data_IF_540094979603
#
_entry.id   IF_540094979603
#
_cell.length_a   1.000
_cell.length_b   1.000
_cell.length_c   1.000
_cell.angle_alpha   90.00
_cell.angle_beta   90.00
_cell.angle_gamma   90.00
#
_symmetry.space_group_name_H-M   'P 1'
#
loop_
_entity.id
_entity.type
_entity.pdbx_description
1 polymer ?
#
# COMPACT_ATOMS: atom_id res chain seq x y z
N UNK A 1 -19.80 14.42 68.48
CA UNK A 1 -21.17 15.18 68.96
C UNK A 1 -21.39 16.60 66.98
N UNK A 2 -22.73 16.89 67.31
CA UNK A 2 -23.03 17.70 66.31
C UNK A 2 -22.99 19.01 66.42
N UNK A 3 -23.42 19.94 64.64
CA UNK A 3 -23.39 21.12 64.53
C UNK A 3 -22.37 22.32 64.25
N UNK A 4 -22.34 22.83 63.36
CA UNK A 4 -23.09 23.54 62.55
C UNK A 4 -23.25 25.22 63.01
N UNK A 5 -22.71 26.42 62.27
CA UNK A 5 -23.41 26.60 61.60
C UNK A 5 -22.42 28.06 61.09
N UNK A 6 -22.83 28.46 59.66
CA UNK A 6 -22.69 29.99 58.94
C UNK A 6 -23.59 30.70 58.88
N UNK A 7 -23.68 31.57 59.55
CA UNK A 7 -24.20 33.14 57.99
C UNK A 7 -22.75 33.78 58.23
N UNK A 8 -23.32 35.64 57.61
CA UNK A 8 -23.45 35.87 56.42
C UNK A 8 -23.48 37.54 56.00
N UNK A 9 -22.59 38.03 54.94
CA UNK A 9 -22.74 39.24 54.28
C UNK A 9 -22.12 40.70 55.42
N UNK A 10 -21.75 41.47 54.86
CA UNK A 10 -21.26 42.00 54.07
C UNK A 10 -20.22 43.41 53.78
N UNK A 11 -19.43 44.31 53.47
CA UNK A 11 -20.44 45.52 51.93
C UNK A 11 -19.65 46.16 50.73
N UNK A 12 -20.05 46.39 49.96
CA UNK A 12 -19.67 47.14 48.56
C UNK A 12 -18.05 47.59 48.40
N UNK A 13 -17.71 47.83 47.10
CA UNK A 13 -17.34 48.68 46.36
C UNK A 13 -17.04 48.30 44.99
N UNK A 14 -17.71 48.87 44.05
CA UNK A 14 -17.31 49.07 42.61
C UNK A 14 -18.23 50.30 42.22
N UNK A 15 -17.87 50.89 41.17
CA UNK A 15 -17.60 50.69 39.67
C UNK A 15 -16.01 51.69 39.55
N UNK A 16 -15.09 51.88 38.35
CA UNK A 16 -16.19 52.53 37.44
C UNK A 16 -15.35 51.36 36.12
N UNK A 17 -16.14 51.87 35.02
CA UNK A 17 -16.04 51.78 33.61
C UNK A 17 -15.15 51.86 32.52
N UNK A 18 -14.99 50.86 31.72
CA UNK A 18 -13.99 51.63 30.27
C UNK A 18 -14.12 50.87 29.29
N UNK A 19 -15.13 50.60 28.37
CA UNK A 19 -15.28 50.24 27.15
C UNK A 19 -14.24 50.39 26.09
N UNK A 20 -13.82 48.98 25.26
CA UNK A 20 -13.91 49.24 24.09
C UNK A 20 -14.48 47.58 23.33
N UNK A 21 -14.79 47.84 22.00
CA UNK A 21 -15.69 46.48 21.72
C UNK A 21 -14.80 45.54 21.01
N UNK A 22 -15.08 44.63 21.26
CA UNK A 22 -15.07 42.87 20.30
C UNK A 22 -15.59 42.56 19.27
N UNK A 23 -14.44 42.97 17.90
CA UNK A 23 -15.40 42.43 16.64
C UNK A 23 -15.72 41.28 16.79
N UNK A 24 -16.85 40.84 16.20
CA UNK A 24 -17.81 39.48 15.96
C UNK A 24 -17.28 37.89 15.44
N UNK A 25 -17.46 37.06 16.21
CA UNK A 25 -17.08 35.68 15.66
C UNK A 25 -17.95 35.68 14.31
N UNK A 26 -17.32 35.99 12.95
CA UNK A 26 -17.53 35.52 11.78
C UNK A 26 -17.70 33.64 11.47
N UNK A 27 -18.79 33.14 11.23
CA UNK A 27 -18.83 31.67 10.96
C UNK A 27 -18.14 31.66 9.86
N UNK A 28 -16.96 30.80 9.74
CA UNK A 28 -16.39 30.40 8.88
C UNK A 28 -16.88 28.72 8.80
N UNK A 29 -17.80 28.51 7.41
CA UNK A 29 -18.39 27.43 6.76
C UNK A 29 -17.55 26.34 7.31
N UNK A 30 -18.26 25.30 7.40
CA UNK A 30 -17.18 23.55 7.35
C UNK A 30 -17.27 23.43 5.76
N UNK A 31 -15.40 23.51 5.36
CA UNK A 31 -15.14 22.37 4.34
C UNK A 31 -13.70 21.88 4.93
N UNK A 32 -14.74 20.50 4.96
CA UNK A 32 -13.85 19.47 5.31
C UNK A 32 -12.43 18.53 4.90
N UNK A 33 -11.47 19.87 4.94
CA UNK A 33 -10.63 18.97 4.00
C UNK A 33 -9.40 18.01 4.25
N UNK A 34 -9.85 16.62 4.44
CA UNK A 34 -9.12 15.59 4.75
C UNK A 34 -7.58 15.50 5.12
N UNK A 35 -7.01 15.46 6.26
CA UNK A 35 -5.64 15.34 6.42
C UNK A 35 -5.07 14.05 5.45
N UNK A 36 -4.30 14.00 4.66
CA UNK A 36 -3.94 13.14 3.72
C UNK A 36 -2.45 12.56 4.78
N UNK A 37 -2.15 11.18 4.38
CA UNK A 37 -1.28 10.42 4.86
C UNK A 37 -0.04 11.16 5.03
N UNK A 38 0.09 11.64 3.73
CA UNK A 38 1.25 12.36 3.70
C UNK A 38 1.73 13.45 5.17
N UNK A 39 0.77 14.21 5.39
CA UNK A 39 0.88 14.93 6.37
C UNK A 39 1.17 13.93 8.09
N UNK A 40 1.08 12.83 8.20
CA UNK A 40 0.80 11.57 9.40
C UNK A 40 2.58 11.22 9.10
N UNK A 41 2.83 10.72 8.02
CA UNK A 41 4.43 10.19 7.48
C UNK A 41 5.30 11.11 7.57
N UNK A 42 5.17 12.68 7.26
CA UNK A 42 6.22 13.82 7.27
C UNK A 42 6.58 13.85 8.68
N UNK A 43 6.25 13.71 9.59
CA UNK A 43 6.44 14.14 11.38
C UNK A 43 7.16 12.32 11.67
N UNK A 44 7.41 11.99 10.69
CA UNK A 44 7.95 10.53 11.14
C UNK A 44 9.27 10.50 10.34
N UNK A 45 10.05 11.66 9.40
CA UNK A 45 11.10 12.26 8.22
C UNK A 45 11.37 12.91 9.42
N UNK A 46 11.30 13.79 10.24
CA UNK A 46 11.84 15.40 10.89
C UNK A 46 12.74 14.48 11.67
N UNK A 47 13.21 13.82 11.90
CA UNK A 47 14.20 13.61 13.21
C UNK A 47 15.88 13.36 12.06
N UNK A 48 15.93 13.70 10.60
CA UNK A 48 17.13 13.63 10.29
C UNK A 48 17.14 14.36 9.26
N UNK A 49 18.21 15.23 9.63
CA UNK A 49 18.78 16.36 8.48
C UNK A 49 18.26 17.61 8.56
N UNK A 50 19.16 18.65 8.62
CA UNK A 50 19.27 20.06 9.09
C UNK A 50 18.10 20.87 8.13
N UNK A 51 18.22 22.09 8.37
CA UNK A 51 17.40 23.03 7.73
C UNK A 51 18.51 24.12 6.81
N UNK A 52 18.07 24.48 5.21
CA UNK A 52 18.68 25.52 5.47
C UNK A 52 17.42 26.11 3.92
N UNK A 53 17.38 27.51 3.92
CA UNK A 53 16.71 28.19 3.04
C UNK A 53 17.39 28.89 2.24
N UNK A 54 16.32 28.75 1.09
CA UNK A 54 15.96 30.33 0.68
C UNK A 54 14.86 30.10 -0.70
N UNK A 55 14.13 30.96 -0.56
CA UNK A 55 13.97 31.89 -1.59
C UNK A 55 14.21 32.00 -3.38
N UNK A 56 13.05 31.71 -4.81
CA UNK A 56 12.12 32.18 -4.92
C UNK A 56 11.39 32.16 -6.11
N UNK A 57 10.50 32.43 -6.25
CA UNK A 57 9.89 32.24 -7.65
C UNK A 57 8.25 32.01 -8.56
N UNK A 58 8.19 33.02 -9.04
CA UNK A 58 6.45 32.86 -9.85
C UNK A 58 6.29 32.34 -10.75
N UNK A 59 5.75 31.45 -11.01
CA UNK A 59 5.39 31.64 -12.38
C UNK A 59 3.59 31.05 -12.74
N UNK A 60 3.28 31.66 -13.51
CA UNK A 60 1.46 31.69 -13.84
C UNK A 60 0.91 30.46 -14.24
N UNK A 61 -0.33 29.97 -13.93
CA UNK A 61 -0.83 29.09 -14.28
C UNK A 61 -2.02 29.05 -15.32
N UNK A 62 -2.24 28.61 -16.48
CA UNK A 62 -2.85 28.70 -17.51
C UNK A 62 -3.81 27.51 -17.54
N UNK A 63 -4.83 27.07 -17.06
CA UNK A 63 -5.33 25.81 -17.68
C UNK A 63 -5.66 25.32 -19.01
N UNK A 64 -5.69 23.90 -19.40
CA UNK A 64 -6.20 23.03 -20.18
C UNK A 64 -6.55 22.04 -20.48
N UNK A 65 -7.77 21.62 -21.07
CA UNK A 65 -9.10 21.07 -20.61
C UNK A 65 -8.92 19.72 -20.82
N UNK A 66 -10.26 19.00 -20.40
CA UNK A 66 -10.44 17.85 -19.79
C UNK A 66 -10.47 17.31 -21.09
N UNK A 67 -10.36 16.44 -22.26
CA UNK A 67 -10.22 15.57 -22.68
C UNK A 67 -11.33 13.93 -22.91
N UNK A 68 -11.76 13.25 -23.08
CA UNK A 68 -12.71 12.39 -22.93
C UNK A 68 -12.38 11.17 -23.57
N UNK A 69 -11.11 10.62 -23.28
CA UNK A 69 -10.50 9.06 -23.87
C UNK A 69 -11.51 7.88 -23.19
N UNK A 70 -12.18 7.49 -24.47
CA UNK A 70 -13.10 6.48 -24.79
C UNK A 70 -12.21 5.49 -24.25
N UNK A 71 -12.03 4.58 -23.23
CA UNK A 71 -11.85 3.53 -22.99
C UNK A 71 -12.49 2.24 -23.15
N UNK A 72 -11.61 1.80 -24.01
CA UNK A 72 -12.16 0.27 -24.53
C UNK A 72 -11.76 -0.96 -23.24
N UNK A 73 -12.78 -0.73 -22.45
CA UNK A 73 -12.76 -1.93 -21.78
C UNK A 73 -12.42 -3.25 -22.07
N UNK A 74 -11.29 -3.80 -22.02
CA UNK A 74 -11.55 -5.24 -22.25
C UNK A 74 -12.05 -6.07 -21.72
N UNK A 75 -12.86 -6.92 -22.08
CA UNK A 75 -13.66 -7.96 -21.75
C UNK A 75 -12.95 -8.98 -20.69
N UNK A 76 -13.29 -9.59 -20.07
CA UNK A 76 -12.73 -10.65 -19.44
C UNK A 76 -12.03 -11.99 -20.44
N UNK A 77 -12.31 -11.76 -21.83
CA UNK A 77 -11.98 -12.75 -22.78
C UNK A 77 -11.03 -12.48 -23.03
N UNK A 78 -10.06 -11.38 -23.34
CA UNK A 78 -8.94 -11.16 -23.31
C UNK A 78 -8.08 -11.30 -22.34
N UNK A 79 -7.92 -11.45 -21.05
CA UNK A 79 -7.70 -11.55 -19.95
C UNK A 79 -6.48 -12.89 -19.53
N UNK A 80 -5.35 -12.61 -19.54
CA UNK A 80 -4.01 -13.93 -19.28
C UNK A 80 -4.50 -14.96 -18.06
N UNK A 81 -5.75 -15.09 -17.51
CA UNK A 81 -6.01 -15.61 -16.03
C UNK A 81 -6.97 -16.55 -16.80
N UNK A 82 -6.70 -17.84 -16.67
CA UNK A 82 -7.46 -18.64 -17.28
C UNK A 82 -7.86 -19.58 -15.81
N UNK A 83 -9.81 -19.10 -15.38
CA UNK A 83 -10.18 -19.61 -14.42
C UNK A 83 -10.12 -21.28 -14.33
N UNK A 84 -10.24 -22.06 -13.57
CA UNK A 84 -9.99 -23.53 -13.56
C UNK A 84 -9.07 -23.97 -14.47
N UNK A 85 -7.82 -23.50 -14.64
CA UNK A 85 -6.84 -24.04 -15.46
C UNK A 85 -5.91 -24.84 -14.63
N UNK A 86 -6.00 -25.04 -13.29
CA UNK A 86 -4.94 -25.89 -13.03
C UNK A 86 -6.15 -27.37 -12.03
N UNK A 87 -5.44 -28.13 -12.74
CA UNK A 87 -5.71 -29.99 -12.23
C UNK A 87 -5.47 -29.72 -10.85
N UNK A 88 -6.38 -30.39 -10.38
CA UNK A 88 -6.15 -30.64 -8.55
C UNK A 88 -6.87 -29.28 -7.37
N UNK A 89 -6.37 -29.98 -6.60
CA UNK A 89 -6.94 -28.83 -5.50
C UNK A 89 -5.88 -28.02 -5.00
N UNK A 90 -6.04 -26.75 -5.00
CA UNK A 90 -4.85 -25.91 -4.45
C UNK A 90 -4.43 -26.47 -2.71
N UNK A 91 -3.32 -26.26 -2.19
CA UNK A 91 -3.32 -26.64 -0.94
C UNK A 91 -4.16 -25.41 -0.34
N UNK A 92 -4.29 -26.31 0.83
CA UNK A 92 -5.41 -25.61 2.11
C UNK A 92 -4.75 -24.75 2.65
N UNK A 93 -3.72 -24.19 2.93
CA UNK A 93 -2.87 -23.61 3.87
C UNK A 93 -2.64 -22.09 3.14
N UNK A 94 -3.06 -22.15 1.84
CA UNK A 94 -2.88 -20.97 0.47
C UNK A 94 -3.94 -20.27 0.62
N UNK A 95 -4.65 -19.28 1.07
CA UNK A 95 -5.40 -18.14 1.57
C UNK A 95 -5.81 -17.63 0.57
N UNK A 96 -4.48 -17.04 -0.45
CA UNK A 96 -4.76 -16.56 -1.97
C UNK A 96 -3.39 -16.41 -2.18
N UNK A 97 -3.65 -16.61 -3.77
CA UNK A 97 -2.63 -16.21 -4.45
C UNK A 97 -2.87 -14.99 -5.69
N UNK A 98 -1.70 -14.91 -6.67
CA UNK A 98 -2.03 -13.80 -7.87
C UNK A 98 -0.63 -12.81 -8.04
N UNK A 99 -0.59 -11.43 -8.70
CA UNK A 99 0.50 -11.00 -8.97
C UNK A 99 0.67 -9.81 -8.19
N UNK A 100 1.66 -9.70 -8.08
CA UNK A 100 2.22 -8.81 -7.10
C UNK A 100 3.26 -7.60 -7.56
N UNK A 101 3.31 -6.28 -7.58
CA UNK A 101 4.15 -5.75 -7.95
C UNK A 101 4.77 -4.82 -7.09
N UNK A 102 6.00 -4.24 -7.32
CA UNK A 102 6.93 -3.26 -6.90
C UNK A 102 7.15 -2.29 -7.10
N UNK A 103 6.69 -0.96 -6.48
CA UNK A 103 7.27 0.24 -6.68
C UNK A 103 7.52 1.19 -5.69
N UNK A 104 8.19 2.49 -6.26
CA UNK A 104 8.80 3.35 -5.36
C UNK A 104 7.98 4.61 -6.40
N UNK A 105 8.50 5.57 -4.98
CA UNK A 105 7.89 7.57 -5.28
C UNK A 105 9.15 7.89 -4.84
N UNK A 106 9.74 9.10 -5.29
CA UNK A 106 11.09 9.68 -5.68
C UNK A 106 10.45 10.59 -4.22
N UNK A 107 11.30 10.97 -3.47
CA UNK A 107 11.02 12.54 -2.68
C UNK A 107 10.68 13.65 -3.27
N UNK A 108 9.63 14.48 -2.54
CA UNK A 108 9.36 16.26 -3.47
C UNK A 108 10.97 16.66 -3.95
N UNK A 109 10.99 16.77 -5.69
CA UNK A 109 11.47 17.20 -6.04
C UNK A 109 12.81 16.46 -6.96
N UNK A 110 12.24 14.89 -6.90
CA UNK A 110 13.41 14.24 -7.27
C UNK A 110 12.48 13.04 -8.26
N UNK A 111 12.94 13.50 -9.53
CA UNK A 111 11.34 12.71 -10.53
C UNK A 111 12.19 11.43 -10.80
N UNK A 112 13.45 11.50 -11.08
CA UNK A 112 13.92 10.13 -10.82
C UNK A 112 15.56 9.72 -10.01
N UNK A 113 14.60 8.95 -9.12
CA UNK A 113 15.19 8.29 -7.94
C UNK A 113 16.60 7.24 -8.56
N UNK A 114 17.64 7.83 -8.20
CA UNK A 114 18.66 6.37 -8.50
C UNK A 114 19.33 5.79 -7.61
N UNK A 115 19.11 6.21 -6.21
CA UNK A 115 19.65 5.58 -4.61
C UNK A 115 18.54 5.27 -4.05
N UNK A 116 18.87 4.94 -2.79
CA UNK A 116 17.59 4.55 -1.56
C UNK A 116 17.92 5.66 -1.25
N UNK A 117 18.38 6.85 -0.75
CA UNK A 117 18.34 8.15 -0.53
C UNK A 117 17.33 9.18 -0.86
N UNK A 118 17.22 8.91 -2.01
CA UNK A 118 15.91 9.70 -2.76
C UNK A 118 14.94 9.36 -2.67
N UNK A 119 14.49 8.10 -2.45
CA UNK A 119 13.25 7.03 -2.22
C UNK A 119 12.70 7.60 -1.29
N UNK A 120 10.87 8.45 -1.12
CA UNK A 120 10.74 8.23 -0.35
C UNK A 120 9.44 7.67 0.35
N UNK A 121 8.73 6.42 -0.03
CA UNK A 121 8.03 5.77 0.33
C UNK A 121 8.12 4.30 -0.50
N UNK A 122 7.80 3.31 -0.20
CA UNK A 122 7.76 1.89 -1.13
C UNK A 122 6.37 1.72 -1.47
N UNK A 123 6.07 0.94 -2.36
CA UNK A 123 4.23 0.46 -2.13
C UNK A 123 4.51 -0.70 -2.79
N UNK A 124 3.65 -2.04 -2.14
CA UNK A 124 3.14 -3.08 -2.90
C UNK A 124 2.16 -3.39 -3.45
N UNK A 125 1.79 -3.58 -5.16
CA UNK A 125 -0.22 -3.93 -5.52
C UNK A 125 0.23 -5.45 -5.54
N UNK A 126 -0.92 -5.79 -4.95
CA UNK A 126 -1.32 -7.32 -4.67
C UNK A 126 -2.53 -7.05 -6.14
N UNK A 127 -2.61 -8.29 -6.81
CA UNK A 127 -3.62 -8.69 -7.89
C UNK A 127 -3.92 -10.13 -7.77
N UNK A 128 -4.86 -10.28 -6.83
CA UNK A 128 -5.18 -11.46 -6.25
C UNK A 128 -6.02 -12.40 -7.62
N UNK A 129 -6.01 -13.22 -7.68
CA UNK A 129 -6.72 -14.39 -9.16
C UNK A 129 -6.82 -15.68 -8.18
N UNK A 130 -7.94 -15.88 -8.75
CA UNK A 130 -8.59 -17.42 -8.83
C UNK A 130 -7.66 -18.64 -8.35
N UNK A 131 -8.01 -19.51 -6.87
CA UNK A 131 -7.22 -20.07 -6.84
C UNK A 131 -6.43 -21.36 -7.19
N UNK A 132 -7.87 -21.71 -8.64
CA UNK A 132 -7.38 -22.86 -9.61
C UNK A 132 -7.63 -22.24 -10.94
N UNK A 133 -6.96 -20.87 -11.00
CA UNK A 133 -6.69 -20.42 -12.22
C UNK A 133 -5.26 -20.71 -12.54
N UNK A 134 -4.81 -20.83 -13.61
CA UNK A 134 -3.60 -20.69 -14.21
C UNK A 134 -3.12 -19.33 -15.09
N UNK A 135 -1.79 -18.83 -15.69
CA UNK A 135 -1.47 -17.76 -16.03
C UNK A 135 -1.19 -18.07 -17.50
N UNK A 136 -1.45 -17.48 -18.40
CA UNK A 136 -1.65 -17.40 -19.72
C UNK A 136 -0.70 -16.66 -20.73
N UNK A 137 -0.47 -16.36 -22.25
CA UNK A 137 0.31 -14.87 -22.55
C UNK A 137 -0.91 -13.85 -22.80
N UNK A 138 -0.04 -12.64 -22.88
CA UNK A 138 -0.79 -11.69 -22.95
C UNK A 138 -1.04 -10.52 -21.35
N UNK A 139 -2.02 -9.82 -20.82
CA UNK A 139 -1.93 -8.90 -19.85
C UNK A 139 -3.02 -9.52 -19.25
N UNK A 140 -2.72 -9.55 -17.76
CA UNK A 140 -3.71 -9.69 -16.51
C UNK A 140 -4.81 -8.54 -17.03
N UNK A 141 -6.36 -8.76 -17.15
CA UNK A 141 -7.29 -7.88 -17.03
C UNK A 141 -7.85 -7.49 -16.23
N UNK A 142 -8.55 -6.41 -15.84
CA UNK A 142 -8.48 -5.23 -14.68
C UNK A 142 -10.18 -5.94 -14.24
N UNK A 143 -9.98 -6.72 -13.27
CA UNK A 143 -10.87 -7.99 -12.30
C UNK A 143 -11.58 -6.07 -10.75
N UNK A 144 -10.75 -5.41 -11.17
CA UNK A 144 -11.57 -4.46 -10.13
C UNK A 144 -10.77 -4.58 -8.50
N UNK A 145 -10.11 -5.86 -8.32
CA UNK A 145 -9.52 -6.38 -7.27
C UNK A 145 -8.22 -6.04 -6.45
N UNK A 146 -7.76 -4.91 -7.11
CA UNK A 146 -6.40 -4.94 -6.65
C UNK A 146 -6.47 -4.09 -5.43
N UNK A 147 -5.46 -4.42 -4.78
CA UNK A 147 -4.39 -3.51 -3.57
C UNK A 147 -3.38 -3.17 -3.29
N UNK A 148 -3.80 -2.13 -3.29
CA UNK A 148 -2.55 -1.04 -2.93
C UNK A 148 -2.06 -0.78 -1.35
N UNK A 149 -0.94 -1.62 -1.22
CA UNK A 149 -0.16 -1.25 0.20
C UNK A 149 0.80 -0.14 -0.10
N UNK A 150 1.07 0.56 0.81
CA UNK A 150 2.11 1.94 1.20
C UNK A 150 2.59 1.44 2.36
N UNK A 151 4.10 1.41 2.11
CA UNK A 151 5.17 0.88 3.38
C UNK A 151 5.56 2.11 3.97
N UNK A 152 5.50 2.55 4.69
CA UNK A 152 5.94 4.18 5.37
C UNK A 152 7.65 4.20 5.81
N UNK A 153 8.66 3.98 4.74
CA UNK A 153 10.00 3.11 4.73
C UNK A 153 10.36 3.01 3.26
N UNK A 154 11.54 3.02 3.13
CA UNK A 154 12.05 3.22 2.12
C UNK A 154 13.27 2.07 1.28
N UNK A 155 12.63 0.78 2.18
CA UNK A 155 13.69 -0.41 2.00
C UNK A 155 12.17 -1.42 2.17
N UNK A 156 12.28 -2.77 2.21
CA UNK A 156 11.42 -3.86 2.37
C UNK A 156 12.28 -4.38 3.42
N UNK A 157 11.38 -5.05 4.71
CA UNK A 157 12.00 -5.95 5.86
C UNK A 157 12.78 -6.72 5.78
N UNK A 158 13.60 -6.96 5.98
CA UNK A 158 14.76 -8.44 5.70
C UNK A 158 14.67 -9.50 6.69
N UNK A 159 14.37 -9.00 8.27
CA UNK A 159 15.01 -9.91 9.34
C UNK A 159 13.49 -9.71 10.34
N UNK A 160 13.31 -10.60 11.15
CA UNK A 160 12.45 -10.32 12.50
C UNK A 160 12.57 -9.07 13.51
N UNK A 161 13.68 -8.65 13.32
CA UNK A 161 13.48 -7.23 13.62
C UNK A 161 13.18 -6.42 13.63
N UNK A 162 13.16 -6.05 11.87
CA UNK A 162 12.55 -5.25 10.93
C UNK A 162 10.83 -5.34 10.56
N UNK A 163 9.95 -5.12 11.42
CA UNK A 163 9.06 -4.84 11.70
C UNK A 163 8.09 -3.16 11.09
N UNK A 164 7.51 -3.22 10.39
CA UNK A 164 6.68 -1.52 10.14
C UNK A 164 5.07 -1.99 10.31
N UNK A 165 4.77 -1.08 9.86
CA UNK A 165 3.18 -0.96 10.22
C UNK A 165 2.77 -0.32 8.76
N UNK A 166 2.55 -1.51 8.00
CA UNK A 166 2.00 -0.74 6.33
C UNK A 166 0.32 -0.44 6.16
N UNK A 167 0.11 0.04 5.29
CA UNK A 167 -1.01 0.61 4.89
C UNK A 167 -1.82 -0.10 3.86
N UNK A 168 -3.17 -0.34 3.80
CA UNK A 168 -3.69 -0.68 2.66
C UNK A 168 -4.65 1.02 2.04
N UNK A 169 -3.92 1.80 1.35
CA UNK A 169 -4.27 2.94 0.59
C UNK A 169 -6.03 2.59 -0.21
N UNK A 170 -5.52 1.87 -0.99
CA UNK A 170 -6.94 1.29 -1.99
C UNK A 170 -7.05 -0.55 -1.73
N UNK A 171 -8.46 -0.77 -1.83
CA UNK A 171 -8.64 -2.13 -2.05
C UNK A 171 -9.62 -2.23 -2.77
N UNK A 172 -9.52 -3.37 -3.98
CA UNK A 172 -10.57 -3.23 -5.10
C UNK A 172 -10.34 -1.98 -5.90
N UNK A 173 -9.15 -1.53 -6.23
CA UNK A 173 -8.94 -0.75 -7.30
C UNK A 173 -8.75 -1.38 -8.43
N UNK A 174 -9.46 -0.35 -9.48
CA UNK A 174 -9.46 -0.21 -10.95
C UNK A 174 -7.87 0.01 -11.76
N UNK A 175 -7.67 -0.57 -13.22
CA UNK A 175 -7.02 -0.19 -13.73
C UNK A 175 -6.99 1.77 -13.80
N UNK A 176 -8.29 2.21 -13.58
CA UNK A 176 -8.45 4.07 -14.03
C UNK A 176 -8.15 4.32 -12.49
N UNK A 177 -8.57 3.84 -11.77
CA UNK A 177 -7.67 4.30 -10.07
C UNK A 177 -6.00 4.17 -10.41
N UNK A 178 -5.91 3.45 -10.87
CA UNK A 178 -3.59 2.88 -10.91
C UNK A 178 -3.86 4.23 -11.74
N UNK A 179 -4.22 4.12 -13.23
CA UNK A 179 -3.68 5.13 -14.13
C UNK A 179 -3.89 6.31 -13.90
N UNK A 180 -4.95 7.03 -13.10
CA UNK A 180 -5.17 8.50 -12.54
C UNK A 180 -4.71 8.64 -10.99
N UNK A 181 -4.84 8.07 -10.04
CA UNK A 181 -3.99 8.40 -9.02
C UNK A 181 -2.77 7.79 -8.42
N UNK A 182 -2.62 6.81 -9.22
CA UNK A 182 -1.31 6.26 -8.27
C UNK A 182 0.22 6.03 -9.32
N UNK A 183 0.16 5.59 -10.56
CA UNK A 183 1.14 5.69 -11.48
C UNK A 183 1.10 7.01 -11.64
N UNK A 184 0.49 8.13 -12.13
CA UNK A 184 1.44 9.57 -12.15
C UNK A 184 2.10 10.13 -11.23
N UNK A 185 2.56 11.22 -11.99
CA UNK A 185 3.18 12.16 -10.78
C UNK A 185 1.43 13.30 -10.70
N UNK A 186 1.82 13.76 -9.10
CA UNK A 186 0.24 14.25 -8.89
C UNK A 186 0.90 15.76 -7.83
N UNK A 187 0.49 16.49 -8.54
CA UNK A 187 0.37 17.88 -7.62
C UNK A 187 -0.54 18.12 -6.56
N UNK A 188 -0.47 18.17 -5.14
CA UNK A 188 -0.99 18.52 -3.55
C UNK A 188 -0.92 19.73 -3.34
N UNK A 189 -1.97 20.58 -2.83
CA UNK A 189 -1.72 21.95 -2.03
C UNK A 189 -1.92 21.22 0.06
N UNK A 190 -0.44 21.49 0.10
CA UNK A 190 -0.03 21.50 1.46
C UNK A 190 -0.85 22.99 2.39
N UNK A 191 -1.15 22.58 3.57
CA UNK A 191 -1.67 23.77 4.37
C UNK A 191 -0.60 24.77 4.85
N UNK A 192 1.11 24.23 4.96
CA UNK A 192 1.89 25.03 5.72
C UNK A 192 2.96 25.24 4.54
N UNK A 193 3.03 24.65 3.08
CA UNK A 193 4.33 24.62 2.01
C UNK A 193 3.59 24.81 1.05
N UNK A 194 2.59 25.14 0.75
CA UNK A 194 1.59 25.37 -1.02
C UNK A 194 1.62 24.13 -1.60
N UNK A 195 1.44 24.35 -2.93
CA UNK A 195 1.55 23.30 -4.02
C UNK A 195 2.80 22.40 -3.68
N UNK A 196 2.67 21.10 -4.11
CA UNK A 196 3.73 20.02 -3.48
C UNK A 196 3.82 18.84 -4.37
N UNK A 197 5.09 18.83 -5.53
CA UNK A 197 4.93 17.82 -6.46
C UNK A 197 5.42 16.15 -5.87
N UNK A 198 4.13 15.22 -6.49
CA UNK A 198 4.90 14.42 -5.91
C UNK A 198 5.54 13.38 -7.29
N UNK A 199 6.43 13.08 -7.16
CA UNK A 199 6.83 12.04 -8.53
C UNK A 199 5.74 11.33 -8.56
N UNK A 200 6.02 10.86 -10.07
CA UNK A 200 5.53 9.19 -10.34
C UNK A 200 6.06 8.06 -10.09
N UNK A 201 4.94 7.03 -9.95
CA UNK A 201 5.33 5.76 -9.39
C UNK A 201 6.25 4.49 -10.14
N UNK A 202 7.70 4.48 -10.03
CA UNK A 202 8.76 3.87 -10.60
C UNK A 202 8.34 2.20 -10.12
N UNK A 203 8.71 1.49 -11.29
CA UNK A 203 8.47 -0.04 -10.98
C UNK A 203 10.04 -0.33 -10.52
N UNK A 204 9.90 -1.58 -9.83
CA UNK A 204 11.15 -1.95 -9.54
C UNK A 204 11.06 -3.40 -9.19
N UNK A 205 9.75 -4.39 -9.77
CA UNK A 205 9.97 -5.48 -10.07
C UNK A 205 8.73 -6.14 -9.68
N UNK A 206 8.25 -7.11 -10.28
CA UNK A 206 6.95 -7.73 -10.67
C UNK A 206 6.87 -9.78 -10.54
N UNK A 207 6.41 -9.99 -10.11
CA UNK A 207 6.20 -11.55 -10.25
C UNK A 207 4.87 -12.26 -9.40
N UNK A 208 4.75 -13.32 -8.62
CA UNK A 208 3.84 -14.03 -8.15
C UNK A 208 3.71 -14.22 -6.60
N UNK A 209 2.73 -14.21 -6.16
CA UNK A 209 2.38 -14.06 -4.76
C UNK A 209 1.33 -15.30 -4.07
N UNK A 210 1.37 -15.92 -2.61
CA UNK A 210 0.59 -16.06 -2.21
C UNK A 210 0.93 -15.82 -0.91
N UNK A 211 -0.66 -15.78 0.03
CA UNK A 211 -1.10 -15.29 0.87
C UNK A 211 -1.25 -16.61 1.40
N UNK A 212 -0.34 -16.73 2.68
CA UNK A 212 -0.64 -18.23 3.56
C UNK A 212 -0.26 -18.27 4.87
N UNK A 213 -0.84 -19.27 5.59
CA UNK A 213 -1.27 -19.35 6.74
C UNK A 213 -0.15 -21.11 7.53
N UNK A 214 0.16 -20.19 8.69
CA UNK A 214 0.74 -21.62 8.91
C UNK A 214 0.11 -21.74 10.34
N UNK A 215 -1.30 -21.50 10.62
CA UNK A 215 -2.12 -21.66 11.40
C UNK A 215 -2.05 -20.28 12.47
N UNK A 216 -0.57 -20.33 12.73
CA UNK A 216 -0.32 -19.44 13.97
C UNK A 216 0.26 -18.21 13.21
N UNK A 217 1.01 -17.76 12.32
CA UNK A 217 1.24 -17.00 11.56
C UNK A 217 0.57 -16.64 9.96
N UNK A 218 0.30 -15.55 9.47
CA UNK A 218 0.15 -15.67 7.90
C UNK A 218 1.23 -14.75 7.51
N UNK A 219 1.51 -15.37 6.58
CA UNK A 219 2.78 -15.19 5.59
C UNK A 219 2.37 -14.72 4.02
N UNK A 220 2.61 -13.52 3.27
CA UNK A 220 3.12 -12.94 2.20
C UNK A 220 4.30 -13.23 1.50
N UNK A 221 4.06 -14.55 0.99
CA UNK A 221 5.77 -14.60 -0.01
C UNK A 221 5.87 -14.40 -0.96
N UNK A 222 6.59 -14.22 -1.68
CA UNK A 222 6.65 -14.08 -3.26
C UNK A 222 8.02 -14.67 -4.01
N UNK A 223 7.50 -14.46 -5.03
CA UNK A 223 9.02 -14.66 -6.52
C UNK A 223 9.01 -14.09 -7.39
N UNK A 224 9.91 -12.98 -7.98
CA UNK A 224 9.69 -12.14 -8.79
C UNK A 224 9.64 -12.95 -10.03
N UNK A 225 9.13 -12.58 -11.52
CA UNK A 225 9.08 -12.86 -12.69
C UNK A 225 10.79 -12.18 -13.45
N UNK A 226 9.97 -10.52 -13.11
CA UNK A 226 11.20 -9.46 -13.50
C UNK A 226 11.32 -8.25 -12.64
N UNK A 227 12.37 -8.03 -12.70
CA UNK A 227 13.80 -7.96 -13.35
C UNK A 227 14.46 -9.73 -13.26
N UNK A 228 14.68 -10.36 -14.42
CA UNK A 228 15.74 -11.50 -13.88
C UNK A 228 16.96 -11.52 -13.25
N UNK A 229 17.56 -10.11 -13.04
CA UNK A 229 18.69 -10.07 -12.29
C UNK A 229 18.06 -8.55 -11.56
N UNK A 230 18.50 -8.95 -10.03
CA UNK A 230 18.51 -7.83 -9.28
C UNK A 230 19.53 -6.25 -9.14
N UNK A 231 18.69 -5.60 -9.81
CA UNK A 231 19.68 -3.97 -9.37
C UNK A 231 20.38 -3.58 -8.44
N UNK A 232 21.41 -2.50 -8.26
CA UNK A 232 21.76 -2.15 -6.66
C UNK A 232 20.42 -1.76 -6.28
N UNK A 233 19.55 -0.92 -6.93
CA UNK A 233 17.90 -0.58 -6.45
C UNK A 233 17.33 -1.27 -5.39
N UNK A 234 17.01 -2.44 -6.63
CA UNK A 234 16.11 -3.68 -5.92
C UNK A 234 16.79 -3.71 -4.39
N UNK A 235 17.87 -4.43 -4.55
CA UNK A 235 19.30 -5.06 -3.73
C UNK A 235 19.05 -3.90 -2.46
N UNK A 236 19.40 -2.72 -2.51
CA UNK A 236 19.54 -1.82 -1.40
C UNK A 236 18.14 -1.35 -0.28
N UNK A 237 16.89 -1.41 -1.72
CA UNK A 237 16.06 -1.17 -0.81
C UNK A 237 15.65 -2.55 -0.27
N UNK A 238 16.12 -3.54 -0.60
CA UNK A 238 16.11 -5.14 -0.37
C UNK A 238 14.84 -6.13 -0.65
N UNK A 239 14.89 -5.79 -1.68
CA UNK A 239 13.75 -6.89 -2.58
C UNK A 239 14.62 -8.13 -2.51
N UNK A 240 14.28 -9.47 -2.81
CA UNK A 240 14.81 -10.66 -3.06
C UNK A 240 14.30 -11.32 -3.96
N UNK A 241 14.72 -12.39 -5.21
CA UNK A 241 14.21 -13.22 -5.85
C UNK A 241 13.27 -14.17 -5.36
N UNK A 242 12.87 -14.88 -4.61
CA UNK A 242 12.15 -15.30 -3.99
C UNK A 242 12.62 -14.33 -2.25
N UNK A 243 11.18 -14.78 -1.67
CA UNK A 243 11.29 -13.75 -0.26
C UNK A 243 9.69 -13.58 0.63
N UNK A 244 9.51 -13.91 2.00
CA UNK A 244 8.71 -13.48 2.44
C UNK A 244 8.38 -12.51 3.60
N UNK A 245 7.32 -12.57 3.58
CA UNK A 245 7.06 -11.82 5.10
C UNK A 245 5.83 -12.40 6.11
N UNK A 246 6.30 -12.26 7.22
CA UNK A 246 5.08 -12.49 8.54
C UNK A 246 3.98 -11.54 8.71
N UNK A 247 2.90 -11.32 8.33
CA UNK A 247 1.81 -10.25 8.23
C UNK A 247 0.83 -10.47 9.26
N UNK A 248 0.60 -9.24 10.24
CA UNK A 248 -0.49 -9.94 11.50
C UNK A 248 -0.90 -8.27 11.43
N UNK A 249 -2.36 -8.15 11.23
CA UNK A 249 -3.92 -7.30 11.24
C UNK A 249 -3.75 -6.71 12.41
N UNK A 250 -3.80 -5.53 12.55
CA UNK A 250 -4.16 -4.50 13.31
C UNK A 250 -5.63 -4.45 14.16
N UNK A 251 -5.38 -4.40 15.17
CA UNK A 251 -6.86 -4.22 15.56
C UNK A 251 -7.30 -2.89 15.96
N UNK A 252 -8.48 -1.60 15.46
CA UNK A 252 -8.32 -0.86 15.33
C UNK A 252 -8.60 -0.38 16.62
N UNK A 253 -9.69 -1.14 17.55
CA UNK A 253 -10.06 -0.92 18.67
C UNK A 253 -9.31 -0.90 19.79
N UNK A 254 -7.69 -0.69 19.96
CA UNK A 254 -6.83 -0.44 19.93
C UNK A 254 -5.93 0.56 20.03
N UNK A 255 -5.85 1.90 20.90
CA UNK A 255 -4.98 2.87 20.82
C UNK A 255 -3.54 2.77 19.54
N UNK A 256 -3.60 4.07 18.57
CA UNK A 256 -2.03 3.93 18.16
C UNK A 256 -1.10 3.50 18.37
N UNK A 257 -0.13 2.73 18.05
CA UNK A 257 1.26 2.78 18.16
C UNK A 257 2.06 4.13 17.34
N UNK A 258 3.20 4.34 18.62
CA UNK A 258 3.59 5.89 18.07
C UNK A 258 3.35 6.28 16.64
N UNK A 259 2.67 7.68 16.46
CA UNK A 259 2.58 8.35 15.53
C UNK A 259 1.84 7.57 14.18
N UNK A 260 1.56 6.37 14.87
CA UNK A 260 0.31 5.86 13.23
C UNK A 260 -0.77 5.83 12.88
N UNK A 261 -1.13 6.82 13.63
CA UNK A 261 -2.59 7.35 14.06
C UNK A 261 -3.55 7.84 12.79
N UNK A 262 -3.80 6.96 11.90
CA UNK A 262 -5.07 7.70 10.85
C UNK A 262 -5.91 8.31 11.20
N UNK A 263 -6.53 9.30 10.39
CA UNK A 263 -7.56 10.14 10.55
C UNK A 263 -8.71 9.65 10.55
N UNK A 264 -8.36 8.59 9.79
CA UNK A 264 -9.68 7.45 9.49
C UNK A 264 -9.29 6.35 9.73
N UNK A 265 -10.01 5.31 10.87
CA UNK A 265 -9.71 3.49 10.54
C UNK A 265 -10.34 2.97 9.63
N UNK A 266 -10.41 1.65 9.32
CA UNK A 266 -10.42 0.56 8.48
C UNK A 266 -12.08 0.37 8.81
N UNK A 267 -12.61 0.19 7.88
CA UNK A 267 -14.19 -0.17 8.08
C UNK A 267 -14.17 -1.44 8.02
N UNK A 268 -13.89 -2.42 8.81
CA UNK A 268 -14.63 -3.74 9.08
C UNK A 268 -15.90 -3.93 9.53
N UNK A 269 -16.19 -5.16 9.15
CA UNK A 269 -17.48 -6.27 9.86
C UNK A 269 -17.48 -6.58 11.13
N UNK A 270 -18.67 -6.77 11.37
CA UNK A 270 -18.80 -6.84 13.06
C UNK A 270 -17.47 -8.23 13.31
N UNK A 271 -17.97 -9.10 12.08
CA UNK A 271 -17.38 -10.36 11.93
C UNK A 271 -15.93 -10.56 12.35
N UNK A 272 -15.36 -9.51 11.46
CA UNK A 272 -13.84 -9.22 11.60
C UNK A 272 -13.37 -8.85 13.02
N UNK A 273 -14.32 -7.90 13.65
CA UNK A 273 -13.84 -7.19 14.93
C UNK A 273 -14.29 -8.26 15.80
N UNK A 274 -15.44 -9.02 15.44
CA UNK A 274 -15.29 -10.46 16.59
C UNK A 274 -14.17 -11.26 16.54
N UNK A 275 -13.44 -11.82 15.57
CA UNK A 275 -12.25 -12.45 15.33
C UNK A 275 -11.10 -11.99 16.16
N UNK A 276 -10.93 -10.62 16.10
CA UNK A 276 -9.56 -10.27 17.25
C UNK A 276 -10.06 -10.83 18.46
N UNK A 277 -11.74 -11.06 19.42
CA UNK A 277 -11.51 -11.18 20.52
C UNK A 277 -10.82 -10.02 21.23
N UNK A 278 -9.83 -10.56 22.12
CA UNK A 278 -9.49 -9.32 22.88
C UNK A 278 -7.34 -9.13 22.33
N UNK A 279 -7.01 -9.51 21.37
CA UNK A 279 -6.01 -9.53 20.22
C UNK A 279 -5.78 -7.77 19.80
N UNK A 280 -4.99 -7.43 19.83
CA UNK A 280 -4.31 -6.57 19.07
C UNK A 280 -3.74 -6.46 18.39
N UNK A 281 -3.46 -7.94 17.52
CA UNK A 281 -2.79 -8.31 16.17
C UNK A 281 -3.22 -9.40 16.23
N UNK A 282 -4.02 -10.04 15.55
CA UNK A 282 -3.95 -10.99 14.50
C UNK A 282 -2.94 -11.72 13.29
N UNK A 283 -3.41 -12.85 12.94
CA UNK A 283 -2.88 -13.24 11.18
C UNK A 283 -3.61 -12.53 10.02
N UNK A 284 -3.06 -11.99 9.37
CA UNK A 284 -3.55 -11.48 8.35
C UNK A 284 -4.45 -12.75 7.20
N UNK A 285 -5.45 -12.53 7.12
CA UNK A 285 -5.87 -13.17 6.10
C UNK A 285 -7.11 -12.06 5.24
N UNK A 286 -7.21 -12.64 3.62
CA UNK A 286 -7.53 -12.00 2.68
C UNK A 286 -8.78 -10.57 2.81
N UNK A 287 -9.82 -10.78 3.93
CA UNK A 287 -10.86 -10.10 4.12
C UNK A 287 -10.90 -8.86 4.95
N UNK A 288 -8.94 -8.84 5.52
CA UNK A 288 -8.47 -8.00 6.49
C UNK A 288 -8.18 -6.79 5.33
N UNK A 289 -8.01 -6.72 4.48
CA UNK A 289 -6.96 -6.05 3.45
C UNK A 289 -8.08 -4.86 2.88
N UNK A 290 -8.84 -4.65 3.77
CA UNK A 290 -9.76 -3.36 3.63
C UNK A 290 -8.73 -1.80 3.49
N UNK A 291 -9.83 -1.22 2.61
CA UNK A 291 -9.13 0.61 3.15
C UNK A 291 -8.60 0.99 4.59
N UNK A 292 -7.86 1.89 4.78
CA UNK A 292 -7.04 1.76 5.75
C UNK A 292 -7.05 0.84 7.05
N UNK A 293 -6.84 -0.51 6.40
CA UNK A 293 -6.54 -1.52 7.35
C UNK A 293 -4.80 -1.45 7.70
N UNK A 294 -4.53 -1.28 8.78
CA UNK A 294 -3.04 -1.27 9.32
C UNK A 294 -2.30 -2.94 9.67
N UNK A 295 -1.33 -3.28 9.27
CA UNK A 295 -0.97 -4.51 9.38
C UNK A 295 0.86 -4.35 9.69
N UNK A 296 1.13 -5.53 10.79
CA UNK A 296 3.10 -5.23 10.26
C UNK A 296 2.86 -6.04 9.43
N UNK A 297 4.34 -5.75 8.76
CA UNK A 297 4.94 -6.35 7.63
C UNK A 297 6.23 -6.64 8.37
N UNK A 298 6.67 -7.89 8.25
CA UNK A 298 7.99 -8.22 9.36
C UNK A 298 8.96 -9.59 8.85
N UNK A 299 9.89 -8.69 8.48
CA UNK A 299 11.25 -9.49 7.95
C UNK A 299 10.75 -10.55 8.28
N UNK A 300 11.58 -11.91 7.48
CA UNK A 300 11.90 -13.57 7.70
C UNK A 300 12.82 -13.89 6.98
N UNK A 301 13.81 -14.19 7.83
CA UNK A 301 15.30 -14.80 7.62
C UNK A 301 15.19 -15.86 7.28
N UNK A 302 14.17 -16.79 7.26
CA UNK A 302 14.36 -17.99 6.18
C UNK A 302 13.89 -17.80 4.99
N UNK A 303 13.91 -16.71 4.14
CA UNK A 303 13.36 -16.57 3.00
C UNK A 303 11.76 -18.00 3.12
N UNK A 304 11.45 -17.82 1.88
CA UNK A 304 9.96 -18.13 1.68
C UNK A 304 9.80 -19.44 2.16
N UNK A 305 10.95 -20.30 2.63
CA UNK A 305 10.59 -21.84 3.39
C UNK A 305 9.59 -22.04 4.13
N UNK A 306 9.63 -21.55 5.24
CA UNK A 306 8.71 -21.35 6.47
C UNK A 306 7.42 -20.87 6.12
N UNK A 307 7.31 -20.00 4.50
CA UNK A 307 6.19 -19.29 4.36
C UNK A 307 5.28 -20.69 3.75
N UNK A 308 5.84 -21.51 2.75
CA UNK A 308 5.26 -22.50 1.89
C UNK A 308 5.51 -23.90 2.45
N UNK A 309 5.44 -23.97 3.44
CA UNK A 309 5.75 -25.03 4.46
C UNK A 309 4.46 -25.82 4.21
N UNK A 310 4.25 -26.83 3.68
CA UNK A 310 2.99 -27.69 3.33
C UNK A 310 2.25 -27.97 4.89
N UNK A 311 0.83 -28.42 5.25
CA UNK A 311 -0.09 -27.81 6.12
C UNK A 311 -0.27 -29.61 6.39
N UNK A 312 -0.02 -29.98 7.92
CA UNK A 312 -0.19 -31.75 8.01
C UNK A 312 -1.28 -32.06 7.80
N UNK A 313 -2.24 -31.84 7.48
CA UNK A 313 -3.56 -31.90 6.85
C UNK A 313 -3.92 -32.55 5.18
N UNK A 314 -2.79 -32.02 4.45
CA UNK A 314 -2.47 -31.70 3.02
C UNK A 314 -1.70 -33.10 2.98
N UNK A 315 -0.60 -33.39 3.57
CA UNK A 315 0.35 -33.97 3.27
C UNK A 315 -0.05 -35.73 2.88
N UNK A 316 -1.00 -35.86 3.16
CA UNK A 316 -1.74 -37.10 2.84
C UNK A 316 -2.77 -37.55 2.01
N UNK A 317 -2.73 -35.92 1.27
CA UNK A 317 -3.55 -36.16 0.03
C UNK A 317 -3.04 -35.67 -1.76
N UNK A 318 -2.56 -36.87 -2.61
CA UNK A 318 -1.26 -36.90 -3.60
C UNK A 318 -2.17 -36.03 -4.66
N UNK A 319 -3.45 -35.34 -4.62
CA UNK A 319 -3.87 -34.71 -5.66
C UNK A 319 -3.78 -32.75 -5.50
N UNK A 320 -3.13 -32.73 -4.50
CA UNK A 320 -2.95 -31.19 -3.75
C UNK A 320 -1.31 -30.91 -4.45
N UNK A 321 -0.71 -30.10 -4.74
CA UNK A 321 0.49 -29.76 -5.07
C UNK A 321 1.00 -29.24 -3.96
N UNK A 322 2.04 -29.49 -3.43
CA UNK A 322 2.89 -28.62 -2.34
C UNK A 322 2.81 -26.53 -2.74
N UNK A 323 2.41 -26.28 -1.63
CA UNK A 323 2.32 -24.63 -1.23
C UNK A 323 3.75 -24.20 -2.49
N UNK A 324 5.04 -24.57 -2.33
CA UNK A 324 6.18 -24.04 -3.39
C UNK A 324 5.85 -24.11 -4.82
N UNK A 325 5.53 -26.18 -4.86
CA UNK A 325 5.32 -26.10 -6.10
C UNK A 325 4.17 -25.43 -6.91
N UNK A 326 3.66 -25.00 -6.26
CA UNK A 326 1.63 -24.09 -6.82
C UNK A 326 2.65 -23.04 -7.55
N UNK A 327 3.29 -22.41 -6.76
CA UNK A 327 4.05 -21.05 -6.52
C UNK A 327 5.15 -20.99 -7.77
N UNK A 328 6.17 -21.95 -8.05
CA UNK A 328 6.99 -22.34 -8.72
C UNK A 328 6.23 -22.34 -10.15
N UNK A 329 5.29 -23.02 -10.40
CA UNK A 329 4.68 -23.52 -11.70
C UNK A 329 3.67 -21.42 -11.71
N UNK A 330 3.18 -21.29 -11.06
CA UNK A 330 2.47 -19.51 -11.24
C UNK A 330 3.55 -18.90 -11.85
N UNK A 331 4.99 -19.02 -11.32
CA UNK A 331 6.13 -18.16 -11.96
C UNK A 331 6.56 -18.55 -12.90
N UNK A 332 6.81 -19.60 -13.19
CA UNK A 332 7.32 -19.75 -14.43
C UNK A 332 6.37 -19.57 -15.65
N UNK A 333 5.04 -19.71 -15.49
CA UNK A 333 3.72 -19.35 -16.31
C UNK A 333 4.02 -17.82 -16.33
N UNK A 334 4.36 -16.69 -15.38
CA UNK A 334 4.39 -15.34 -15.51
C UNK A 334 5.61 -14.88 -15.91
N UNK A 335 6.92 -15.72 -16.07
CA UNK A 335 8.01 -15.19 -16.72
C UNK A 335 7.59 -15.24 -18.12
N UNK A 336 7.28 -16.37 -18.64
CA UNK A 336 6.69 -16.50 -19.91
C UNK A 336 6.01 -15.52 -19.85
N UNK A 337 4.87 -15.05 -19.74
CA UNK A 337 3.75 -13.93 -20.09
C UNK A 337 4.34 -12.87 -20.46
N UNK A 338 5.53 -12.06 -19.11
CA UNK A 338 5.98 -10.95 -19.05
C UNK A 338 6.82 -10.56 -19.89
N UNK A 339 7.96 -11.70 -20.78
CA UNK A 339 9.18 -11.47 -21.61
C UNK A 339 8.71 -11.57 -23.19
N UNK A 340 7.13 -11.31 -22.97
CA UNK A 340 6.53 -11.14 -24.74
C UNK A 340 5.48 -9.74 -24.52
N UNK A 341 5.21 -9.33 -23.55
CA UNK A 341 4.48 -8.45 -22.81
C UNK A 341 4.62 -6.45 -23.33
N UNK A 342 6.21 -6.31 -23.62
CA UNK A 342 6.72 -5.25 -23.59
C UNK A 342 8.19 -5.18 -24.14
N UNK A 343 8.65 -4.30 -24.59
CA UNK A 343 10.20 -4.10 -25.19
C UNK A 343 11.23 -3.90 -23.81
N UNK A 344 10.37 -3.56 -23.16
CA UNK A 344 11.49 -3.31 -21.54
C UNK A 344 11.10 -4.27 -20.74
N UNK A 345 11.27 -4.86 -19.51
CA UNK A 345 11.07 -4.84 -18.08
C UNK A 345 9.87 -4.12 -17.35
N UNK A 346 10.06 -2.60 -17.49
CA UNK A 346 10.07 -2.06 -16.46
C UNK A 346 8.22 -1.58 -17.66
N UNK A 347 8.78 -1.47 -19.23
CA UNK A 347 7.30 -1.22 -20.27
C UNK A 347 6.03 -2.63 -19.93
N UNK A 348 6.90 -3.68 -19.81
CA UNK A 348 5.95 -4.98 -19.42
C UNK A 348 4.55 -4.69 -18.43
N UNK A 349 5.27 -4.17 -17.30
CA UNK A 349 5.07 -3.77 -16.55
C UNK A 349 3.72 -3.05 -16.30
N UNK A 350 4.18 -1.81 -16.96
CA UNK A 350 2.94 -0.72 -17.21
C UNK A 350 2.23 -1.63 -18.46
N UNK A 351 2.07 -2.04 -19.15
CA UNK A 351 1.52 -2.38 -20.32
C UNK A 351 0.51 -3.69 -19.71
N UNK A 352 0.67 -4.33 -18.68
CA UNK A 352 0.38 -5.14 -17.61
C UNK A 352 -0.58 -4.34 -17.13
N UNK A 353 -0.62 -3.36 -16.85
CA UNK A 353 -1.57 -2.58 -15.91
C UNK A 353 -2.60 -1.79 -16.85
N UNK A 354 -2.23 -1.76 -18.04
CA UNK A 354 -2.74 -0.78 -19.00
C UNK A 354 -2.56 0.32 -19.40
N UNK A 355 -1.36 0.62 -18.68
CA UNK A 355 -1.07 1.91 -18.44
C UNK A 355 0.05 2.46 -19.49
N UNK A 356 -0.20 2.65 -20.89
CA UNK A 356 0.28 3.03 -22.19
C UNK A 356 1.18 4.17 -22.32
N UNK A 357 2.34 4.36 -23.07
CA UNK A 357 3.13 5.50 -22.95
C UNK A 357 2.62 6.59 -23.35
N UNK A 358 1.88 6.62 -24.92
CA UNK A 358 0.96 7.80 -25.28
C UNK A 358 0.42 8.35 -24.01
N UNK A 359 -0.09 7.82 -23.23
CA UNK A 359 -1.00 8.42 -22.34
C UNK A 359 -0.61 8.70 -20.68
N UNK A 360 0.95 8.23 -20.50
CA UNK A 360 2.00 8.38 -19.72
C UNK A 360 3.03 8.79 -20.00
N UNK A 361 3.65 9.55 -20.51
CA UNK A 361 5.03 9.83 -21.18
C UNK A 361 5.73 10.07 -19.74
N UNK A 362 5.18 10.39 -18.47
CA UNK A 362 6.06 10.97 -17.41
C UNK A 362 6.84 9.51 -16.68
N UNK A 363 6.12 8.67 -17.16
CA UNK A 363 6.30 6.99 -16.59
C UNK A 363 7.85 6.36 -16.96
N UNK A 364 8.65 6.29 -15.78
CA UNK A 364 10.09 6.05 -16.21
C UNK A 364 10.04 4.43 -16.90
N UNK A 365 10.40 4.15 -17.78
CA UNK A 365 10.06 3.06 -18.94
C UNK A 365 11.84 2.01 -18.53
N UNK A 366 12.56 2.06 -17.47
CA UNK A 366 13.70 1.58 -17.37
C UNK A 366 13.92 1.81 -15.93
N UNK A 367 14.93 0.60 -15.55
CA UNK A 367 14.94 0.27 -14.00
C UNK A 367 16.45 1.49 -13.46
#
# INVERSE_FOLDING_TARGET
MTNSSKPVAGDKRKPDEADDPRPGKAQKADDKMQTTLDDVVTRQTEDEEPRQSDAGGQGEAEPTPKDNGNGRATSQQDSAVEEHGREGATASNILEKGVIYFFHRGRVGIDHPTKVSDIARTFILLRPIPKDAQLTEGPIGDAGNSRLIAIPKKKLPKTGRDRWIALVEKASASFEDLRNDFLPANDYNTKTAGVRHSPAAVPIGQGVYALTTTGRESHLAYMLSTPHNLGEVQTTIGLEEKGSWILSTRNPQYPAPNNTGLPEGPQYSQEILDEFRSLRWMGTVPKHLVPNAQFLLVGESSGIEKAMAPDDEDKEDENKKEPIEEIEELEHEDVQRMEHLGETESDAIFLDLEAYEKDHPQLQREF
#
